data_IF_375093860344
#
_entry.id   IF_375093860344
#
_cell.length_a   1.000
_cell.length_b   1.000
_cell.length_c   1.000
_cell.angle_alpha   90.00
_cell.angle_beta   90.00
_cell.angle_gamma   90.00
#
_symmetry.space_group_name_H-M   'P 1'
#
loop_
_entity.id
_entity.type
_entity.pdbx_description
1 polymer ?
#
# COMPACT_ATOMS: atom_id res chain seq x y z
N UNK A 1 17.11 7.87 0.12
CA UNK A 1 15.79 7.22 -0.49
C UNK A 1 14.94 6.91 0.50
N UNK A 2 13.63 7.42 0.91
CA UNK A 2 12.69 7.60 1.84
C UNK A 2 11.34 6.84 1.66
N UNK A 3 11.67 5.39 2.55
CA UNK A 3 10.95 4.30 1.71
C UNK A 3 9.27 4.57 2.84
N UNK A 4 8.88 5.71 3.56
CA UNK A 4 7.74 5.64 4.12
C UNK A 4 7.28 7.02 3.83
N UNK A 5 6.14 6.64 3.39
CA UNK A 5 5.33 8.01 2.57
C UNK A 5 3.71 7.36 2.40
N UNK A 6 3.12 8.65 1.49
CA UNK A 6 1.76 8.06 1.61
C UNK A 6 1.31 6.75 0.88
N UNK A 7 1.99 6.35 -0.02
CA UNK A 7 1.70 5.31 -0.67
C UNK A 7 0.07 5.10 -1.10
N UNK A 8 -0.15 3.84 -0.86
CA UNK A 8 -2.11 3.70 -0.71
C UNK A 8 -2.93 4.64 -0.34
N UNK A 9 -2.53 5.56 0.96
CA UNK A 9 -3.16 6.97 1.46
C UNK A 9 -2.97 7.78 0.70
N UNK A 10 -2.11 8.22 -0.11
CA UNK A 10 -2.40 9.23 -1.15
C UNK A 10 -3.49 9.89 -1.56
N UNK A 11 -3.57 11.02 -1.22
CA UNK A 11 -4.98 12.15 -1.60
C UNK A 11 -5.39 11.65 -3.68
N UNK A 12 -4.16 12.01 -4.15
CA UNK A 12 -4.04 11.57 -5.56
C UNK A 12 -4.30 10.34 -5.83
N UNK A 13 -5.18 10.13 -7.18
CA UNK A 13 -5.17 8.90 -7.23
C UNK A 13 -3.97 8.38 -8.45
N UNK A 14 -3.59 9.60 -9.30
CA UNK A 14 -2.44 9.26 -10.16
C UNK A 14 -1.23 8.78 -9.13
N UNK A 15 -1.09 9.32 -8.64
CA UNK A 15 0.25 9.21 -7.40
C UNK A 15 0.12 7.66 -6.76
N UNK A 16 -1.42 7.39 -6.17
CA UNK A 16 -1.73 5.86 -5.73
C UNK A 16 -1.47 4.84 -7.02
N UNK A 17 -1.82 4.94 -8.35
CA UNK A 17 -1.93 4.51 -9.15
C UNK A 17 -0.04 4.56 -9.59
N UNK A 18 0.40 5.07 -9.50
CA UNK A 18 2.25 4.95 -9.55
C UNK A 18 2.63 3.60 -8.67
N UNK A 19 2.16 4.03 -7.12
CA UNK A 19 2.69 3.51 -6.13
C UNK A 19 2.18 1.68 -6.34
N UNK A 20 0.56 1.37 -7.08
CA UNK A 20 0.66 0.64 -6.81
C UNK A 20 1.36 -0.69 -8.06
N UNK A 21 1.59 0.37 -9.51
CA UNK A 21 2.59 -0.43 -10.11
C UNK A 21 4.57 -0.06 -9.60
N UNK A 22 4.32 0.40 -8.43
CA UNK A 22 5.75 0.24 -8.25
C UNK A 22 5.49 -0.87 -7.08
N UNK A 23 4.92 -1.54 -6.25
CA UNK A 23 4.49 -2.40 -5.41
C UNK A 23 4.50 -3.29 -6.44
N UNK A 24 3.84 -3.73 -7.60
CA UNK A 24 3.62 -4.86 -8.45
C UNK A 24 4.83 -5.01 -9.08
N UNK A 25 5.65 -4.08 -9.18
CA UNK A 25 7.25 -4.29 -9.52
C UNK A 25 8.10 -4.84 -8.64
N UNK A 26 7.50 -4.20 -7.16
CA UNK A 26 8.51 -4.84 -6.25
C UNK A 26 8.32 -6.43 -5.71
N UNK A 27 7.28 -6.55 -6.08
CA UNK A 27 6.62 -8.00 -5.89
C UNK A 27 7.61 -9.28 -6.74
N UNK A 28 7.65 -8.45 -8.18
CA UNK A 28 8.06 -9.43 -8.55
C UNK A 28 10.03 -9.46 -8.43
N UNK A 29 10.35 -8.58 -8.59
CA UNK A 29 11.63 -8.57 -7.63
C UNK A 29 12.08 -9.56 -6.37
N UNK A 30 11.31 -9.17 -5.61
CA UNK A 30 10.35 -10.02 -4.13
C UNK A 30 10.81 -11.27 -4.11
N UNK A 31 9.91 -11.54 -5.16
CA UNK A 31 10.03 -12.97 -5.90
C UNK A 31 11.07 -13.76 -6.94
N UNK A 32 11.56 -13.02 -7.30
CA UNK A 32 13.07 -13.25 -8.22
C UNK A 32 14.08 -13.54 -7.29
N UNK A 33 14.22 -12.80 -6.12
CA UNK A 33 15.15 -13.08 -5.29
C UNK A 33 14.78 -14.42 -4.22
N UNK A 34 13.59 -14.69 -4.45
CA UNK A 34 13.04 -15.87 -3.34
C UNK A 34 12.52 -15.41 -2.16
N UNK A 35 12.26 -14.29 -2.20
CA UNK A 35 11.09 -13.87 -0.75
C UNK A 35 9.87 -14.27 -1.05
N UNK A 36 9.15 -14.86 0.36
CA UNK A 36 7.76 -15.09 0.31
C UNK A 36 7.50 -14.11 0.61
N UNK A 37 7.07 -13.29 0.49
CA UNK A 37 6.18 -12.08 1.13
C UNK A 37 6.76 -10.44 0.98
N UNK A 38 6.30 -9.11 0.84
CA UNK A 38 6.40 -8.08 0.64
C UNK A 38 5.32 -6.92 1.68
N UNK A 39 5.78 -6.17 1.89
CA UNK A 39 4.72 -5.16 2.63
C UNK A 39 5.45 -3.69 2.67
N UNK A 40 4.41 -2.63 3.13
CA UNK A 40 5.12 -1.29 3.59
C UNK A 40 3.80 -1.23 5.43
N UNK A 41 3.70 -0.07 5.27
CA UNK A 41 2.68 0.62 6.57
C UNK A 41 1.50 0.35 5.43
N UNK A 42 0.27 -0.09 6.30
CA UNK A 42 -1.19 -0.10 5.72
C UNK A 42 -1.62 0.91 4.30
N UNK A 43 -1.14 2.18 5.22
CA UNK A 43 -2.03 3.47 4.54
C UNK A 43 -0.98 4.32 5.40
N UNK A 44 -0.72 5.55 4.80
CA UNK A 44 0.15 6.91 5.68
C UNK A 44 -1.19 8.13 5.37
N UNK A 45 -1.88 8.86 5.99
CA UNK A 45 -2.92 9.84 5.11
C UNK A 45 -1.89 10.77 6.00
N UNK A 46 -3.02 11.79 4.97
CA UNK A 46 -2.47 13.59 5.53
C UNK A 46 -3.57 13.41 6.91
N UNK A 47 -3.08 14.65 7.61
CA UNK A 47 -4.11 15.58 8.82
C UNK A 47 -5.66 15.86 8.12
N UNK A 48 -5.51 16.21 7.21
CA UNK A 48 -6.76 16.38 5.94
C UNK A 48 -7.38 15.46 6.16
N UNK A 49 -7.11 14.26 5.27
CA UNK A 49 -7.72 13.01 5.34
C UNK A 49 -8.41 12.51 6.56
N UNK A 50 -7.26 12.02 7.77
CA UNK A 50 -7.14 11.34 8.35
C UNK A 50 -8.43 12.28 9.88
N UNK A 51 -8.37 13.27 9.80
CA UNK A 51 -9.24 14.22 10.79
C UNK A 51 -10.61 14.41 10.54
N UNK A 52 -10.72 13.74 8.93
CA UNK A 52 -12.29 13.88 8.19
C UNK A 52 -12.94 12.28 8.67
N UNK A 53 -14.05 11.97 9.31
CA UNK A 53 -14.44 10.24 9.34
C UNK A 53 -14.56 9.94 8.32
N UNK A 54 -15.29 11.00 7.24
CA UNK A 54 -15.98 10.33 6.18
C UNK A 54 -15.19 10.14 4.81
N UNK A 55 -13.93 11.04 4.66
CA UNK A 55 -12.68 11.27 4.18
C UNK A 55 -11.85 9.96 4.35
N UNK A 56 -11.95 9.57 5.95
CA UNK A 56 -10.66 8.71 6.07
C UNK A 56 -11.44 7.25 5.56
N UNK A 57 -12.68 7.41 6.55
CA UNK A 57 -13.92 5.98 5.53
C UNK A 57 -13.29 5.51 4.08
N UNK A 58 -13.29 6.33 3.50
CA UNK A 58 -13.70 6.50 1.78
C UNK A 58 -12.36 6.10 1.24
N UNK A 59 -11.44 6.63 1.97
CA UNK A 59 -9.54 6.39 1.45
C UNK A 59 -9.33 5.31 2.35
N UNK A 60 -9.54 4.72 3.40
CA UNK A 60 -9.46 3.03 3.61
C UNK A 60 -9.76 2.14 2.49
N UNK A 61 -11.12 2.13 2.37
CA UNK A 61 -11.44 1.32 1.22
C UNK A 61 -10.81 1.42 0.11
N UNK A 62 -10.62 2.58 -0.79
CA UNK A 62 -9.67 3.02 -1.56
C UNK A 62 -8.02 2.33 -1.38
N UNK A 63 -7.75 2.59 -0.51
CA UNK A 63 -6.36 1.81 0.21
C UNK A 63 -6.16 0.44 0.39
N UNK A 64 -7.31 -0.14 0.44
CA UNK A 64 -7.39 -1.65 0.94
C UNK A 64 -7.85 -2.82 -0.56
N UNK A 65 -8.91 -1.60 -2.27
CA UNK A 65 -8.57 -1.80 -2.91
C UNK A 65 -7.30 -1.83 -4.13
N UNK A 66 -6.57 -1.11 -3.56
CA UNK A 66 -4.68 -1.12 -4.02
C UNK A 66 -3.72 -2.36 -3.83
N UNK A 67 -4.58 -2.38 -1.94
CA UNK A 67 -4.05 -3.47 -2.00
C UNK A 67 -4.36 -5.21 -2.51
N UNK A 68 -5.66 -5.05 -2.82
CA UNK A 68 -5.97 -5.86 -3.73
C UNK A 68 -5.48 -6.12 -4.70
N UNK A 69 -5.25 -5.48 -5.53
CA UNK A 69 -4.74 -5.05 -6.74
C UNK A 69 -3.24 -5.59 -6.83
N UNK A 70 -1.95 -5.62 -5.72
CA UNK A 70 -0.92 -5.54 -4.98
C UNK A 70 -0.83 -7.29 -5.23
N UNK A 71 -2.03 -7.63 -4.71
CA UNK A 71 -2.05 -9.24 -4.06
C UNK A 71 -2.44 -9.69 -5.22
N UNK A 72 -3.45 -9.71 -5.91
CA UNK A 72 -3.45 -10.59 -7.38
C UNK A 72 -2.39 -10.89 -8.44
N UNK A 73 -1.17 -9.29 -8.36
CA UNK A 73 -0.19 -9.44 -8.56
C UNK A 73 0.86 -10.42 -7.92
N UNK A 74 1.34 -9.77 -7.18
CA UNK A 74 2.20 -10.63 -6.27
C UNK A 74 1.78 -12.47 -5.91
N UNK A 75 0.78 -12.64 -5.58
CA UNK A 75 0.36 -14.09 -5.99
C UNK A 75 0.60 -14.93 -7.09
N UNK A 76 0.62 -14.11 -8.63
CA UNK A 76 0.71 -14.44 -9.77
C UNK A 76 2.36 -14.60 -10.17
N UNK A 77 2.68 -13.45 -9.29
CA UNK A 77 4.46 -13.39 -9.28
C UNK A 77 5.20 -14.47 -8.38
N UNK A 78 4.20 -15.67 -7.28
CA UNK A 78 4.95 -16.04 -6.35
C UNK A 78 4.89 -15.72 -5.01
N UNK A 79 4.79 -15.06 -4.79
CA UNK A 79 4.63 -14.48 -3.14
C UNK A 79 3.38 -14.77 -2.48
N UNK A 80 3.04 -15.79 -1.35
CA UNK A 80 2.74 -16.63 -0.39
C UNK A 80 1.79 -14.93 0.06
N UNK A 81 1.98 -14.30 0.51
CA UNK A 81 1.72 -13.39 1.59
C UNK A 81 2.17 -12.20 1.13
N UNK A 82 1.17 -10.84 1.49
CA UNK A 82 1.75 -9.37 2.00
C UNK A 82 1.60 -9.35 3.63
N UNK A 83 2.09 -8.31 3.78
CA UNK A 83 1.88 -7.48 5.13
C UNK A 83 1.60 -5.96 5.35
N UNK A 84 1.24 -5.57 6.23
CA UNK A 84 0.89 -4.08 6.66
C UNK A 84 2.17 -4.13 8.14
N UNK A 85 2.57 -3.10 8.30
CA UNK A 85 3.20 -2.80 9.29
C UNK A 85 2.88 -2.33 9.82
N UNK A 86 1.92 -2.35 11.22
CA UNK A 86 1.61 -1.42 12.16
C UNK A 86 1.69 -0.04 13.20
N UNK A 87 1.43 1.17 12.72
CA UNK A 87 1.84 2.07 13.50
C UNK A 87 1.73 2.40 14.75
N UNK A 88 2.72 3.83 15.65
CA UNK A 88 1.97 4.04 16.65
C UNK A 88 0.98 5.62 16.37
N UNK A 89 0.56 6.16 15.45
CA UNK A 89 0.50 7.30 14.83
C UNK A 89 -1.40 6.72 14.19
N UNK A 90 -1.89 7.19 14.43
CA UNK A 90 -4.03 7.04 14.09
C UNK A 90 -3.84 7.26 12.55
N UNK A 91 -2.83 8.40 11.85
CA UNK A 91 -3.26 8.11 10.56
C UNK A 91 -2.56 7.17 9.69
N UNK A 92 -1.17 6.58 10.59
CA UNK A 92 -0.48 5.55 9.59
C UNK A 92 -0.53 4.36 10.07
#
# INVERSE_FOLDING_TARGET
>A
PYGRLNHFGHPDADVRRYYVDWFKTFADISADLGASGMGTQFAIFTHKDFDDPQRRAALLDIALECWREVAEHARAAGLTYLFWEPMSVGRE
#
